data_IF_054586354815
#
_entry.id   IF_054586354815
#
_cell.length_a   1.000
_cell.length_b   1.000
_cell.length_c   1.000
_cell.angle_alpha   90.00
_cell.angle_beta   90.00
_cell.angle_gamma   90.00
#
_symmetry.space_group_name_H-M   'P 1'
#
loop_
_entity.id
_entity.type
_entity.pdbx_description
1 polymer ?
#
# COMPACT_ATOMS: atom_id res chain seq x y z
N UNK A 1 -16.48 2.66 3.42
CA UNK A 1 -15.24 3.36 3.08
C UNK A 1 -14.65 4.06 3.56
N UNK A 2 -13.31 4.45 3.88
CA UNK A 2 -12.81 5.08 4.84
C UNK A 2 -12.65 6.86 3.89
N UNK A 3 -13.09 7.76 4.26
CA UNK A 3 -12.91 9.07 3.57
C UNK A 3 -11.59 9.36 3.58
N UNK A 4 -11.09 10.63 2.86
CA UNK A 4 -10.11 11.03 2.48
C UNK A 4 -9.14 11.27 3.40
N UNK A 5 -9.95 12.18 4.63
CA UNK A 5 -9.16 12.63 5.68
C UNK A 5 -9.11 11.38 6.60
N UNK A 6 -9.83 10.37 6.65
CA UNK A 6 -8.96 8.99 7.50
C UNK A 6 -7.98 8.17 6.71
N UNK A 7 -8.42 8.80 5.70
CA UNK A 7 -6.89 7.67 4.73
C UNK A 7 -5.94 8.44 4.73
N UNK A 8 -5.44 9.59 4.41
CA UNK A 8 -4.53 10.83 4.76
C UNK A 8 -3.60 10.59 6.49
N UNK A 9 -4.69 10.72 7.62
CA UNK A 9 -4.13 9.83 8.59
C UNK A 9 -3.76 9.63 9.12
N UNK A 10 -4.39 8.16 8.16
CA UNK A 10 -3.91 6.44 8.55
C UNK A 10 -2.47 6.29 7.98
N UNK A 11 -2.76 6.91 6.83
CA UNK A 11 -1.27 6.36 5.71
C UNK A 11 -0.80 7.98 5.47
N UNK A 12 0.38 8.31 6.28
CA UNK A 12 0.85 9.51 6.01
C UNK A 12 2.08 10.03 5.05
N UNK A 13 2.12 9.62 3.99
CA UNK A 13 2.26 9.67 2.50
C UNK A 13 0.87 9.16 1.59
N UNK A 14 0.97 9.95 0.51
CA UNK A 14 -0.37 9.62 -0.59
C UNK A 14 0.02 10.47 -1.88
N UNK A 15 -0.20 9.91 -2.90
CA UNK A 15 0.08 10.73 -4.12
C UNK A 15 -1.14 10.59 -5.32
N UNK A 16 -1.33 11.71 -5.88
CA UNK A 16 -2.90 11.63 -6.95
C UNK A 16 -2.40 10.53 -8.18
N UNK A 17 -3.41 10.04 -8.45
CA UNK A 17 -3.30 9.40 -9.54
C UNK A 17 -4.03 9.88 -10.99
N UNK A 18 -3.54 9.55 -11.71
CA UNK A 18 -4.27 9.58 -13.62
C UNK A 18 -5.95 9.46 -13.15
N UNK A 19 -7.06 10.61 -13.26
CA UNK A 19 -8.19 9.47 -13.37
C UNK A 19 -8.92 10.07 -11.24
N UNK A 20 -8.17 11.01 -11.06
CA UNK A 20 -8.42 11.72 -9.79
C UNK A 20 -8.91 10.97 -8.55
N UNK A 21 -8.31 9.58 -8.80
CA UNK A 21 -8.17 8.55 -7.73
C UNK A 21 -6.95 8.56 -7.04
N UNK A 22 -6.30 8.03 -5.41
CA UNK A 22 -5.21 8.41 -4.66
C UNK A 22 -4.60 7.03 -4.81
N UNK A 23 -3.02 6.78 -4.50
CA UNK A 23 -2.33 5.98 -3.83
C UNK A 23 -2.20 6.42 -2.58
N UNK A 24 -2.15 5.59 -1.04
CA UNK A 24 -1.53 6.12 -0.10
C UNK A 24 -0.83 4.61 0.58
N UNK A 25 -0.02 5.11 1.21
CA UNK A 25 1.12 4.28 1.68
C UNK A 25 1.39 4.50 3.07
N UNK A 26 1.72 3.44 4.01
CA UNK A 26 2.56 3.88 5.22
C UNK A 26 3.55 2.88 5.31
N UNK A 27 4.61 3.19 5.85
CA UNK A 27 5.88 1.90 6.16
C UNK A 27 6.56 1.65 7.58
N UNK A 28 5.85 1.27 7.67
CA UNK A 28 6.56 0.10 8.96
C UNK A 28 8.01 -0.04 9.19
N UNK A 29 8.88 0.29 9.85
CA UNK A 29 10.08 0.10 10.03
C UNK A 29 10.38 -1.47 10.36
N UNK A 30 11.00 -2.79 10.28
CA UNK A 30 10.94 -3.99 10.92
C UNK A 30 12.57 -3.62 11.06
N UNK A 31 13.13 -5.59 11.02
CA UNK A 31 14.61 -4.98 11.67
C UNK A 31 15.40 -5.19 10.19
N UNK A 32 17.00 -5.24 11.18
CA UNK A 32 17.85 -5.35 10.15
C UNK A 32 17.39 -4.28 9.13
N UNK A 33 16.74 -3.35 9.00
CA UNK A 33 16.98 -2.48 7.85
C UNK A 33 15.80 -3.30 6.66
N UNK A 34 14.72 -4.39 7.05
CA UNK A 34 13.60 -4.38 6.80
C UNK A 34 12.52 -3.22 6.69
N UNK A 35 11.36 -3.44 5.73
CA UNK A 35 10.47 -2.35 6.09
C UNK A 35 9.06 -3.18 5.50
N UNK A 36 7.67 -3.02 5.76
CA UNK A 36 6.92 -2.95 5.46
C UNK A 36 6.01 -2.02 4.93
N UNK A 37 5.69 -2.15 3.48
CA UNK A 37 4.66 -0.76 2.92
C UNK A 37 3.35 -1.19 2.74
N UNK A 38 1.90 -0.46 3.24
CA UNK A 38 1.16 -0.83 3.07
C UNK A 38 0.50 -0.20 2.13
N UNK A 39 0.15 -0.67 0.72
CA UNK A 39 -0.38 0.43 -0.02
C UNK A 39 -2.15 0.14 -0.12
N UNK A 40 -2.47 1.44 -0.27
CA UNK A 40 -4.16 1.71 -0.49
C UNK A 40 -4.23 2.42 -1.71
N UNK A 41 -5.02 2.03 -2.91
CA UNK A 41 -5.16 2.40 -3.69
C UNK A 41 -6.55 2.75 -4.20
N UNK A 42 -7.21 4.18 -3.98
CA UNK A 42 -8.66 4.27 -4.33
C UNK A 42 -9.32 5.27 -5.26
N UNK A 43 -10.53 5.19 -5.91
CA UNK A 43 -11.15 5.93 -7.19
C UNK A 43 -11.17 7.59 -6.42
N UNK A 44 -11.39 8.40 -7.45
CA UNK A 44 -11.98 9.53 -7.54
C UNK A 44 -13.28 9.69 -6.02
N UNK A 45 -13.24 8.55 -5.81
CA UNK A 45 -14.89 8.71 -4.60
C UNK A 45 -14.23 7.86 -3.76
N UNK A 46 -12.96 7.64 -3.45
CA UNK A 46 -12.39 7.05 -2.59
C UNK A 46 -12.82 5.50 -2.16
N UNK A 47 -13.44 5.06 -3.59
CA UNK A 47 -13.88 3.45 -3.64
C UNK A 47 -12.01 3.01 -3.30
N UNK A 48 -12.12 1.41 -2.88
CA UNK A 48 -10.76 1.06 -2.57
C UNK A 48 -11.06 0.19 -3.44
N UNK A 49 -9.54 0.20 -4.61
CA UNK A 49 -9.28 -0.53 -6.33
C UNK A 49 -8.19 -1.59 -6.03
N UNK A 50 -7.43 -1.09 -4.97
CA UNK A 50 -6.11 -2.15 -4.59
C UNK A 50 -5.60 -2.19 -3.31
N UNK A 51 -5.79 -3.02 -1.93
CA UNK A 51 -4.73 -3.18 -1.10
C UNK A 51 -3.89 -4.08 -1.18
N UNK A 52 -2.54 -3.51 -1.23
CA UNK A 52 -1.51 -4.61 -0.72
C UNK A 52 -0.38 -4.65 0.10
N UNK A 53 0.12 -5.06 0.92
CA UNK A 53 1.49 -5.09 1.51
C UNK A 53 2.65 -5.59 0.35
N UNK A 54 3.63 -4.84 0.92
CA UNK A 54 4.60 -4.61 0.17
C UNK A 54 6.03 -5.30 0.94
N UNK A 55 7.20 -6.06 1.04
CA UNK A 55 7.42 -6.04 2.15
C UNK A 55 9.16 -5.79 1.29
N UNK A 56 9.79 -5.16 1.75
CA UNK A 56 11.47 -4.71 1.57
C UNK A 56 12.05 -5.36 2.23
N UNK A 57 13.72 -5.50 1.45
CA UNK A 57 14.88 -5.77 2.27
C UNK A 57 15.50 -4.37 2.52
N UNK A 58 16.73 -4.92 3.38
CA UNK A 58 17.67 -3.52 3.46
C UNK A 58 18.54 -2.88 2.36
N UNK A 59 17.99 -3.62 1.17
CA UNK A 59 18.33 -2.52 0.31
C UNK A 59 17.57 -2.52 -0.73
N UNK A 60 16.27 -1.74 0.40
CA UNK A 60 14.98 -1.36 -0.42
C UNK A 60 14.41 -1.81 -1.98
N UNK A 61 14.69 -2.97 -1.62
CA UNK A 61 13.96 -3.98 -3.12
C UNK A 61 13.19 -4.66 -2.31
N UNK A 62 12.12 -4.98 -3.32
CA UNK A 62 11.11 -5.65 -3.35
C UNK A 62 11.16 -6.76 -3.31
N UNK A 63 10.57 -7.39 -2.00
CA UNK A 63 11.24 -9.65 -2.15
C UNK A 63 9.70 -9.68 -2.20
N UNK A 64 8.61 -9.23 -1.58
CA UNK A 64 7.27 -9.89 -1.42
C UNK A 64 5.91 -9.11 -1.63
N UNK A 65 5.14 -9.30 -1.95
CA UNK A 65 3.75 -8.21 -2.25
C UNK A 65 2.49 -9.80 -1.31
N UNK A 66 1.76 -9.09 -0.89
CA UNK A 66 0.23 -9.75 -0.41
C UNK A 66 -0.23 -8.80 -1.07
N UNK A 67 -1.27 -9.07 -2.13
CA UNK A 67 -2.38 -8.54 -2.41
C UNK A 67 -3.62 -9.18 -1.59
N UNK A 68 -4.31 -7.87 -0.89
CA UNK A 68 -5.33 -7.87 0.23
C UNK A 68 -6.62 -8.17 -0.56
N UNK A 69 -6.85 -7.11 -1.48
CA UNK A 69 -7.92 -6.75 -1.74
C UNK A 69 -7.59 -6.13 -3.65
N UNK A 70 -8.51 -6.53 -4.72
CA UNK A 70 -9.86 -6.73 -4.44
C UNK A 70 -9.97 -8.42 -4.21
N UNK A 71 -9.06 -9.40 -4.26
CA UNK A 71 -9.25 -10.36 -4.16
C UNK A 71 -7.87 -10.82 -3.20
N UNK A 72 -8.01 -11.50 -2.33
CA UNK A 72 -6.60 -11.98 -1.18
C UNK A 72 -6.08 -12.87 -2.62
N UNK A 73 -4.87 -12.80 -2.46
CA UNK A 73 -4.32 -13.65 -3.30
C UNK A 73 -2.87 -14.53 -2.35
N UNK A 74 -2.84 -14.09 -1.73
CA UNK A 74 -1.91 -14.79 -0.91
C UNK A 74 -0.88 -14.00 -1.05
N UNK A 75 0.55 -14.35 0.04
CA UNK A 75 1.95 -13.49 -0.62
C UNK A 75 2.35 -14.38 -1.44
N UNK A 76 2.86 -13.57 -2.61
CA UNK A 76 3.73 -13.71 -3.46
C UNK A 76 5.08 -13.17 -3.56
N UNK A 77 5.88 -13.94 -3.82
CA UNK A 77 7.19 -13.66 -3.96
C UNK A 77 7.77 -12.79 -5.07
N UNK A 78 8.66 -12.04 -4.90
CA UNK A 78 8.31 -10.84 -6.40
C UNK A 78 10.30 -11.67 -6.52
N UNK A 79 11.29 -12.41 -6.06
CA UNK A 79 12.17 -13.04 -6.88
C UNK A 79 12.18 -14.33 -6.13
#
# INVERSE_FOLDING_TARGET
>A
MASREQNEHKFTHWVTLPGGGRRYWLEISGRHGWYARYVKEVDATEQTTRFCQEIYNPSGELVEVHEKFPTDKGHRKVR
#
